data_IF_487284205329
#
_entry.id   IF_487284205329
#
_cell.length_a   1.000
_cell.length_b   1.000
_cell.length_c   1.000
_cell.angle_alpha   90.00
_cell.angle_beta   90.00
_cell.angle_gamma   90.00
#
_symmetry.space_group_name_H-M   'P 1'
#
loop_
_entity.id
_entity.type
_entity.pdbx_description
1 polymer ?
#
# COMPACT_ATOMS: atom_id res chain seq x y z
N UNK A 1 -21.57 -4.76 16.91
CA UNK A 1 -20.72 -3.25 16.11
C UNK A 1 -20.65 -3.97 15.07
N UNK A 2 -21.82 -2.89 13.76
CA UNK A 2 -21.26 -3.44 12.60
C UNK A 2 -20.87 -2.24 11.54
N UNK A 3 -20.23 -2.57 10.79
CA UNK A 3 -19.28 -1.28 10.12
C UNK A 3 -20.45 -1.39 8.81
N UNK A 4 -21.54 -0.81 8.86
CA UNK A 4 -22.54 -1.32 7.70
C UNK A 4 -23.06 -0.13 7.44
N UNK A 5 -22.22 1.00 7.72
CA UNK A 5 -22.53 2.02 7.68
C UNK A 5 -21.30 3.34 5.96
N UNK A 6 -20.17 2.80 6.32
CA UNK A 6 -18.89 3.34 5.74
C UNK A 6 -19.30 3.57 4.44
N UNK A 7 -20.21 2.81 3.72
CA UNK A 7 -20.60 3.17 2.13
C UNK A 7 -21.32 3.97 1.81
N UNK A 8 -22.12 4.58 2.67
CA UNK A 8 -23.48 5.30 2.53
C UNK A 8 -22.71 6.79 2.37
N UNK A 9 -22.03 7.75 1.25
CA UNK A 9 -22.01 9.28 1.37
C UNK A 9 -20.41 9.12 1.61
N UNK A 10 -20.10 8.10 1.74
CA UNK A 10 -18.00 8.47 2.31
C UNK A 10 -17.62 8.88 0.97
N UNK A 11 -17.35 10.14 0.92
CA UNK A 11 -16.22 10.67 -0.49
C UNK A 11 -14.74 10.09 -0.41
N UNK A 12 -14.35 9.39 0.33
CA UNK A 12 -12.95 8.42 -0.05
C UNK A 12 -13.68 6.92 -0.33
N UNK A 13 -14.91 6.54 0.04
CA UNK A 13 -15.00 5.48 -0.05
C UNK A 13 -14.30 4.24 -0.95
N UNK A 14 -14.51 5.00 -2.06
CA UNK A 14 -12.97 4.54 -3.51
C UNK A 14 -12.05 3.97 -3.29
N UNK A 15 -11.51 4.82 -2.30
CA UNK A 15 -10.20 4.52 -2.20
C UNK A 15 -9.62 3.64 -1.34
N UNK A 16 -10.71 3.21 -0.80
CA UNK A 16 -10.71 2.08 0.70
C UNK A 16 -10.96 0.38 -0.36
N UNK A 17 -10.12 -0.28 -0.50
CA UNK A 17 -10.04 -1.44 -1.44
C UNK A 17 -10.33 -2.11 -0.29
N UNK A 18 -10.04 -2.74 0.80
CA UNK A 18 -9.96 -3.39 1.87
C UNK A 18 -10.31 -3.26 3.22
N UNK A 19 -11.20 -4.10 4.25
CA UNK A 19 -11.50 -2.81 5.59
C UNK A 19 -12.23 -4.47 5.85
N UNK A 20 -11.38 -4.84 7.20
CA UNK A 20 -12.13 -5.65 8.31
C UNK A 20 -12.00 -5.51 9.69
N UNK A 21 -12.96 -5.61 10.34
CA UNK A 21 -13.08 -5.43 12.12
C UNK A 21 -12.33 -6.29 12.60
N UNK A 22 -11.40 -6.58 12.66
CA UNK A 22 -10.71 -7.40 13.72
C UNK A 22 -9.05 -7.76 13.81
N UNK A 23 -8.93 -8.32 14.91
CA UNK A 23 -6.93 -8.13 15.75
C UNK A 23 -6.62 -8.40 14.62
N UNK A 24 -5.03 -8.92 14.42
CA UNK A 24 -4.45 -8.85 13.60
C UNK A 24 -2.90 -7.80 13.74
N UNK A 25 -2.10 -8.45 12.18
CA UNK A 25 -0.69 -7.85 12.74
C UNK A 25 -0.28 -7.30 10.86
N UNK A 26 0.87 -6.95 10.66
CA UNK A 26 1.44 -6.90 8.85
C UNK A 26 2.51 -7.28 8.96
N UNK A 27 2.62 -7.88 8.04
CA UNK A 27 4.46 -8.06 7.21
C UNK A 27 4.33 -7.50 6.07
N UNK A 28 5.49 -6.76 6.01
CA UNK A 28 5.84 -6.19 4.52
C UNK A 28 6.94 -6.79 4.28
N UNK A 29 7.77 -7.27 3.66
CA UNK A 29 8.86 -8.29 2.54
C UNK A 29 9.62 -7.20 1.49
N UNK A 30 10.54 -6.93 1.35
CA UNK A 30 11.08 -5.98 0.60
C UNK A 30 11.61 -7.33 -0.37
N UNK A 31 11.82 -7.33 -1.53
CA UNK A 31 11.88 -8.42 -1.90
C UNK A 31 13.30 -7.89 -3.16
N UNK A 32 13.30 -6.67 -3.58
CA UNK A 32 14.07 -5.77 -4.24
C UNK A 32 14.20 -4.64 -3.96
N UNK A 33 15.07 -3.46 -4.89
CA UNK A 33 14.84 -2.09 -4.71
C UNK A 33 13.64 -1.86 -5.55
N UNK A 34 12.91 -2.65 -5.64
CA UNK A 34 11.19 -2.22 -6.54
C UNK A 34 10.16 -2.47 -5.88
N UNK A 35 10.19 -4.18 -5.39
CA UNK A 35 9.18 -5.20 -5.09
C UNK A 35 9.15 -4.93 -4.23
N UNK A 36 8.04 -5.09 -3.21
CA UNK A 36 7.36 -5.48 -1.95
C UNK A 36 6.46 -5.82 -1.97
N UNK A 37 6.09 -7.16 -1.07
CA UNK A 37 4.95 -7.75 -0.42
C UNK A 37 4.27 -7.32 0.64
N UNK A 38 2.81 -7.16 0.82
CA UNK A 38 2.58 -6.55 1.76
C UNK A 38 1.35 -7.70 2.18
N UNK A 39 1.30 -7.91 3.09
CA UNK A 39 0.29 -8.95 3.72
C UNK A 39 -0.39 -8.62 5.46
N UNK A 40 -1.74 -8.52 5.60
CA UNK A 40 -2.22 -8.61 6.95
C UNK A 40 -2.78 -9.60 7.15
N UNK A 41 -2.33 -9.96 8.16
CA UNK A 41 -2.87 -11.28 9.06
C UNK A 41 -4.13 -11.36 10.22
N UNK A 42 -4.92 -11.91 9.68
CA UNK A 42 -5.97 -11.91 10.90
C UNK A 42 -5.43 -13.04 12.10
N UNK A 43 -6.21 -12.34 13.64
CA UNK A 43 -5.57 -13.68 14.85
C UNK A 43 -6.79 -14.39 14.82
N UNK A 44 -6.38 -15.32 14.47
CA UNK A 44 -7.56 -16.12 14.86
C UNK A 44 -7.38 -17.31 16.04
N UNK A 45 -7.92 -18.33 16.31
CA UNK A 45 -7.53 -18.95 17.03
C UNK A 45 -6.83 -20.52 16.84
N UNK A 46 -6.43 -20.31 15.58
CA UNK A 46 -6.15 -21.85 15.32
C UNK A 46 -4.53 -20.91 14.28
N UNK A 47 -4.07 -20.01 14.77
CA UNK A 47 -3.22 -19.07 14.45
C UNK A 47 -3.73 -17.73 13.37
N UNK A 48 -1.90 -17.07 13.07
CA UNK A 48 -2.66 -15.65 11.93
C UNK A 48 -2.71 -16.62 11.02
N UNK A 49 -4.03 -15.88 10.18
CA UNK A 49 -4.44 -16.20 8.92
C UNK A 49 -4.17 -14.77 7.64
N UNK A 50 -3.53 -15.14 6.90
CA UNK A 50 -3.61 -13.90 6.03
C UNK A 50 -4.71 -13.47 5.45
N UNK A 51 -5.19 -12.60 5.84
CA UNK A 51 -6.70 -12.14 5.01
C UNK A 51 -6.74 -10.71 3.86
N UNK A 52 -5.61 -9.86 3.65
CA UNK A 52 -5.09 -9.12 2.41
C UNK A 52 -4.09 -9.60 2.25
N UNK A 53 -3.48 -9.46 1.28
CA UNK A 53 -2.48 -8.69 0.31
C UNK A 53 -1.87 -8.23 -0.88
N UNK A 54 -1.09 -7.65 -1.13
CA UNK A 54 -1.23 -6.77 -2.22
C UNK A 54 0.87 -7.00 -2.72
N UNK A 55 0.88 -6.49 -3.54
CA UNK A 55 2.28 -6.50 -4.31
C UNK A 55 2.48 -5.27 -4.50
N UNK A 56 3.34 -4.31 -4.34
CA UNK A 56 3.72 -3.24 -4.39
C UNK A 56 4.97 -2.84 -5.24
N UNK A 57 4.80 -2.14 -6.10
CA UNK A 57 6.17 -1.70 -6.86
C UNK A 57 6.69 0.06 -6.79
N UNK A 58 7.68 0.04 -6.71
CA UNK A 58 8.42 1.76 -6.49
C UNK A 58 8.86 1.96 -8.25
N UNK A 59 8.19 3.39 -8.10
CA UNK A 59 8.45 3.77 -9.42
C UNK A 59 9.94 4.56 -9.18
N UNK A 60 10.77 4.41 -7.91
CA UNK A 60 11.74 5.25 -7.86
C UNK A 60 13.27 5.44 -9.05
N UNK A 61 13.10 4.27 -9.62
CA UNK A 61 13.85 4.26 -11.10
C UNK A 61 13.14 4.65 -12.30
N UNK A 62 11.91 5.10 -11.85
CA UNK A 62 11.61 5.43 -13.16
C UNK A 62 12.19 6.87 -13.72
N UNK A 63 12.22 6.51 -15.10
CA UNK A 63 13.11 8.18 -15.55
C UNK A 63 12.38 9.83 -15.27
N UNK A 64 11.40 9.27 -15.35
CA UNK A 64 10.25 10.88 -14.71
C UNK A 64 10.35 11.50 -13.35
N UNK A 65 10.76 10.54 -12.08
CA UNK A 65 11.70 11.11 -11.02
C UNK A 65 13.12 11.55 -10.94
N UNK A 66 13.88 11.74 -12.29
CA UNK A 66 15.06 12.25 -12.53
C UNK A 66 14.87 13.49 -13.14
N UNK A 67 14.45 14.37 -11.79
CA UNK A 67 14.64 16.42 -12.61
C UNK A 67 16.22 16.20 -13.25
N UNK A 68 15.83 16.15 -14.83
CA UNK A 68 17.01 16.31 -15.30
C UNK A 68 17.97 17.77 -15.22
N UNK A 69 19.28 17.58 -14.06
CA UNK A 69 19.53 18.77 -13.90
C UNK A 69 20.31 19.67 -14.95
N UNK A 70 20.31 19.31 -16.12
CA UNK A 70 21.19 19.54 -17.53
C UNK A 70 20.63 21.07 -17.95
N UNK A 71 19.48 22.24 -17.42
CA UNK A 71 19.02 23.54 -17.91
C UNK A 71 19.95 23.99 -16.93
N UNK A 72 20.31 23.92 -16.46
CA UNK A 72 20.95 24.94 -14.97
C UNK A 72 22.84 25.47 -15.11
N UNK A 73 23.12 25.21 -16.40
CA UNK A 73 24.01 25.42 -16.97
C UNK A 73 24.83 26.07 -18.09
N UNK A 74 23.34 26.81 -18.95
CA UNK A 74 23.75 27.74 -20.16
C UNK A 74 23.18 29.23 -19.89
N UNK A 75 23.47 29.39 -18.82
CA UNK A 75 23.39 30.78 -18.12
C UNK A 75 24.07 31.03 -17.29
N UNK A 76 25.73 31.63 -17.51
CA UNK A 76 26.78 31.94 -17.42
C UNK A 76 27.72 32.19 -18.36
#
# INVERSE_FOLDING_TARGET
MLMKRFNANHKYAKFSLFREASFGHGRLQVIDGKNASWSWHRNDDSGATVRDEVQLESHSSSSACHHDKTKIKDEL
#
